data_IF_298541080269
#
_entry.id   IF_298541080269
#
_cell.length_a   1.000
_cell.length_b   1.000
_cell.length_c   1.000
_cell.angle_alpha   90.00
_cell.angle_beta   90.00
_cell.angle_gamma   90.00
#
_symmetry.space_group_name_H-M   'P 1'
#
loop_
_entity.id
_entity.type
_entity.pdbx_description
1 polymer ?
#
# COMPACT_ATOMS: atom_id res chain seq x y z
N UNK A 1 -6.02 -10.22 -10.71
CA UNK A 1 -6.59 -8.45 -10.59
C UNK A 1 -6.04 -8.62 -12.17
N UNK A 2 -7.53 -8.03 -12.51
CA UNK A 2 -7.54 -7.59 -14.06
C UNK A 2 -7.49 -5.87 -14.07
N UNK A 3 -6.41 -5.65 -14.51
CA UNK A 3 -6.17 -3.57 -14.37
C UNK A 3 -7.43 -3.70 -15.57
N UNK A 4 -8.31 -3.01 -14.88
CA UNK A 4 -9.60 -1.90 -15.64
C UNK A 4 -9.99 -0.80 -15.30
N UNK A 5 -9.16 -0.30 -15.77
CA UNK A 5 -9.59 1.59 -15.36
C UNK A 5 -10.41 2.32 -15.64
N UNK A 6 -10.97 1.44 -17.57
CA UNK A 6 -11.86 2.23 -17.24
C UNK A 6 -13.66 1.80 -16.44
N UNK A 7 -13.47 0.70 -16.52
CA UNK A 7 -14.17 0.55 -15.48
C UNK A 7 -14.32 0.45 -13.88
N UNK A 8 -13.54 1.08 -13.42
CA UNK A 8 -13.73 1.75 -12.17
C UNK A 8 -14.01 3.32 -12.49
N UNK A 9 -13.83 4.05 -13.54
CA UNK A 9 -13.56 5.12 -13.64
C UNK A 9 -14.95 5.61 -14.00
N UNK A 10 -16.19 4.89 -15.01
CA UNK A 10 -17.39 4.66 -15.08
C UNK A 10 -18.74 4.70 -13.92
N UNK A 11 -18.22 4.37 -12.94
CA UNK A 11 -19.40 3.87 -11.57
C UNK A 11 -18.69 4.79 -10.69
N UNK A 12 -18.90 5.64 -10.21
CA UNK A 12 -18.54 6.80 -8.77
C UNK A 12 -19.10 5.42 -7.49
N UNK A 13 -20.17 5.02 -7.87
CA UNK A 13 -20.64 4.54 -6.87
C UNK A 13 -19.72 3.15 -6.37
N UNK A 14 -18.98 2.53 -7.25
CA UNK A 14 -17.60 1.32 -6.82
C UNK A 14 -16.83 2.02 -6.28
N UNK A 15 -16.66 2.92 -5.61
CA UNK A 15 -15.38 3.92 -5.47
C UNK A 15 -15.69 4.04 -3.92
N UNK A 16 -16.58 4.05 -3.48
CA UNK A 16 -17.10 4.45 -1.88
C UNK A 16 -15.92 3.25 -1.04
N UNK A 17 -15.08 3.45 -0.39
CA UNK A 17 -14.85 2.68 0.69
C UNK A 17 -13.70 1.37 0.05
N UNK A 18 -13.44 1.79 -1.31
CA UNK A 18 -12.14 1.04 -2.08
C UNK A 18 -10.61 1.92 -2.21
N UNK A 19 -9.47 1.08 -1.88
CA UNK A 19 -8.84 1.95 -2.34
C UNK A 19 -7.67 1.31 -3.58
N UNK A 20 -7.47 2.33 -4.42
CA UNK A 20 -7.00 1.97 -5.61
C UNK A 20 -5.24 1.70 -5.19
N UNK A 21 -4.86 -0.09 -5.47
CA UNK A 21 -3.29 0.02 -5.45
C UNK A 21 -2.47 -0.14 -7.24
N UNK A 22 -1.63 0.16 -6.70
CA UNK A 22 -1.00 0.65 -8.09
C UNK A 22 0.84 0.12 -8.03
N UNK A 23 0.69 -0.83 -9.31
CA UNK A 23 2.51 -1.03 -8.44
C UNK A 23 3.52 -0.73 -10.18
N UNK A 24 3.77 0.90 -9.61
CA UNK A 24 4.28 1.47 -11.17
C UNK A 24 5.34 0.65 -12.28
N UNK A 25 6.44 0.01 -11.38
CA UNK A 25 7.37 -0.30 -11.89
C UNK A 25 6.79 -2.09 -12.07
N UNK A 26 5.79 -2.25 -12.14
CA UNK A 26 5.46 -3.52 -12.35
C UNK A 26 5.42 -4.14 -11.22
N UNK A 27 5.17 -5.89 -11.24
CA UNK A 27 5.30 -6.46 -9.77
C UNK A 27 6.08 -8.39 -10.25
N UNK A 28 6.88 -9.04 -9.92
CA UNK A 28 7.17 -10.54 -9.91
C UNK A 28 6.01 -11.46 -10.14
N UNK A 29 5.02 -10.95 -9.77
CA UNK A 29 3.61 -11.86 -9.72
C UNK A 29 2.78 -11.28 -11.44
N UNK A 30 3.12 -10.48 -12.02
CA UNK A 30 2.93 -10.28 -13.39
C UNK A 30 3.29 -11.10 -14.36
N UNK A 31 2.23 -11.71 -15.26
CA UNK A 31 3.27 -12.08 -16.27
C UNK A 31 2.17 -11.37 -17.98
N UNK A 32 2.86 -11.38 -19.26
CA UNK A 32 2.26 -11.49 -20.27
C UNK A 32 1.86 -12.88 -21.14
N UNK A 33 0.72 -12.89 -21.42
CA UNK A 33 -0.17 -14.27 -21.97
C UNK A 33 0.36 -13.54 -23.68
N UNK A 34 0.73 -12.85 -24.17
CA UNK A 34 0.12 -12.15 -25.26
C UNK A 34 -0.90 -11.70 -25.84
N UNK A 35 -1.91 -12.05 -25.16
CA UNK A 35 -3.12 -11.26 -25.29
C UNK A 35 -3.68 -10.06 -24.38
N UNK A 36 -3.05 -10.27 -22.87
CA UNK A 36 -2.86 -9.47 -21.40
C UNK A 36 -1.98 -9.82 -20.78
N UNK A 37 -1.99 -8.63 -19.69
CA UNK A 37 -0.91 -8.66 -18.36
C UNK A 37 -2.09 -9.46 -17.09
N UNK A 38 -1.43 -10.26 -16.76
CA UNK A 38 -2.02 -11.60 -15.76
C UNK A 38 -1.38 -11.45 -14.60
N UNK A 39 -2.06 -11.70 -12.95
CA UNK A 39 -1.70 -11.62 -12.16
C UNK A 39 -1.34 -13.29 -11.58
N UNK A 40 -0.56 -13.82 -11.67
CA UNK A 40 -0.33 -15.17 -11.05
C UNK A 40 -0.57 -15.18 -9.38
N UNK A 41 -1.40 -16.05 -9.13
CA UNK A 41 -1.53 -15.71 -6.87
C UNK A 41 -1.32 -16.49 -6.53
N UNK A 42 0.25 -15.80 -6.10
CA UNK A 42 1.27 -16.72 -5.36
C UNK A 42 0.57 -16.97 -3.71
N UNK A 43 1.15 -18.12 -3.07
CA UNK A 43 0.61 -18.37 -2.10
C UNK A 43 1.20 -17.97 -0.95
N UNK A 44 1.05 -18.02 0.20
CA UNK A 44 1.88 -17.03 1.09
C UNK A 44 3.05 -17.75 1.17
N UNK A 45 4.28 -17.02 1.36
CA UNK A 45 5.59 -17.64 1.71
C UNK A 45 6.33 -18.12 0.28
N UNK A 46 5.57 -17.99 -0.79
CA UNK A 46 6.31 -18.33 -1.96
C UNK A 46 7.80 -18.00 -1.54
N UNK A 47 8.90 -18.58 -2.40
CA UNK A 47 9.93 -18.39 -2.20
C UNK A 47 10.46 -18.44 -3.93
N UNK A 48 9.51 -18.87 -5.13
CA UNK A 48 9.96 -18.27 -6.64
C UNK A 48 8.18 -18.45 -7.09
N UNK A 49 8.64 -17.93 -8.34
CA UNK A 49 7.25 -17.91 -8.82
C UNK A 49 7.40 -18.97 -9.91
N UNK A 50 8.80 -19.56 -10.31
CA UNK A 50 8.98 -20.72 -11.38
C UNK A 50 7.98 -21.75 -11.23
N UNK A 51 8.00 -22.51 -10.35
CA UNK A 51 7.07 -23.63 -10.03
C UNK A 51 5.52 -23.20 -10.86
N UNK A 52 5.28 -21.91 -10.69
CA UNK A 52 3.74 -21.29 -10.58
C UNK A 52 3.42 -21.22 -12.06
N UNK A 53 4.49 -20.97 -12.98
CA UNK A 53 4.75 -20.79 -14.71
C UNK A 53 4.55 -21.81 -15.51
N UNK A 54 4.41 -22.84 -15.11
CA UNK A 54 4.16 -23.96 -16.05
C UNK A 54 2.64 -24.41 -15.66
N UNK A 55 1.41 -23.64 -15.18
CA UNK A 55 0.30 -23.63 -14.87
C UNK A 55 0.02 -23.57 -16.66
N UNK A 56 -1.54 -24.62 -16.96
CA UNK A 56 -1.89 -24.70 -18.29
C UNK A 56 -2.43 -22.99 -18.67
N UNK A 57 -1.71 -22.61 -19.88
CA UNK A 57 -2.31 -21.09 -20.18
C UNK A 57 -1.46 -20.51 -20.13
N UNK A 58 0.22 -20.45 -19.47
CA UNK A 58 1.29 -19.95 -18.95
C UNK A 58 2.42 -20.76 -20.46
N UNK A 59 1.83 -21.80 -20.72
CA UNK A 59 2.84 -21.24 -21.28
C UNK A 59 3.87 -20.78 -22.53
N UNK A 60 5.02 -20.41 -22.39
CA UNK A 60 6.21 -19.38 -23.29
C UNK A 60 5.33 -18.13 -22.54
N UNK A 61 5.45 -17.88 -21.40
CA UNK A 61 5.51 -16.49 -20.45
C UNK A 61 6.90 -16.52 -19.75
N UNK A 62 7.02 -15.00 -20.44
CA UNK A 62 8.38 -14.86 -19.78
C UNK A 62 7.67 -13.30 -18.35
N UNK A 63 8.21 -14.15 -17.17
CA UNK A 63 7.80 -13.31 -16.30
C UNK A 63 8.95 -11.93 -16.10
N UNK A 64 9.91 -12.15 -16.82
CA UNK A 64 11.52 -11.00 -16.23
C UNK A 64 10.85 -9.63 -17.27
N UNK A 65 9.95 -9.65 -18.23
CA UNK A 65 9.82 -8.47 -18.66
C UNK A 65 9.04 -7.66 -18.02
N UNK A 66 8.02 -7.98 -16.70
CA UNK A 66 6.65 -7.27 -16.51
C UNK A 66 7.44 -6.49 -14.96
N UNK A 67 8.50 -6.59 -15.03
CA UNK A 67 9.24 -5.72 -14.05
C UNK A 67 10.46 -4.67 -14.13
N UNK A 68 10.14 -3.47 -14.24
CA UNK A 68 11.38 -2.39 -14.28
C UNK A 68 12.38 -2.78 -13.33
N UNK A 69 13.34 -3.02 -13.74
CA UNK A 69 14.68 -3.40 -12.61
C UNK A 69 15.30 -1.84 -12.52
N UNK A 70 15.78 -1.47 -11.34
CA UNK A 70 16.52 -0.27 -11.28
C UNK A 70 18.12 -0.44 -12.31
N UNK A 71 17.79 0.33 -13.65
CA UNK A 71 18.83 0.44 -14.19
C UNK A 71 18.79 1.55 -15.54
N UNK A 72 19.71 2.11 -15.93
CA UNK A 72 19.95 3.65 -16.73
C UNK A 72 18.85 2.96 -18.12
N UNK A 73 18.06 2.25 -18.44
CA UNK A 73 17.06 2.02 -19.53
C UNK A 73 15.77 2.26 -18.86
N UNK A 74 15.48 2.74 -17.79
CA UNK A 74 14.10 3.03 -17.80
C UNK A 74 12.99 3.91 -18.41
N UNK A 75 13.90 4.59 -19.11
CA UNK A 75 13.63 5.31 -19.90
C UNK A 75 12.37 4.86 -20.92
N UNK A 76 13.18 3.66 -21.76
CA UNK A 76 12.35 3.15 -22.76
C UNK A 76 11.48 2.09 -21.88
N UNK A 77 11.32 1.65 -20.80
CA UNK A 77 10.69 0.63 -20.49
C UNK A 77 9.81 1.25 -19.62
N UNK A 78 9.17 2.57 -19.34
CA UNK A 78 8.30 3.31 -18.84
C UNK A 78 7.45 3.76 -19.98
N UNK A 79 7.43 3.65 -21.26
CA UNK A 79 7.24 4.40 -22.28
C UNK A 79 6.22 3.31 -22.70
N UNK A 80 6.66 2.13 -22.76
CA UNK A 80 5.88 0.69 -23.34
C UNK A 80 4.80 0.42 -22.37
N UNK A 81 4.03 -0.24 -22.72
CA UNK A 81 2.58 -1.05 -21.83
C UNK A 81 3.40 -2.07 -20.80
N UNK A 82 2.64 -2.28 -19.73
CA UNK A 82 1.60 -1.60 -19.27
C UNK A 82 2.33 -0.40 -18.33
N UNK A 83 3.12 0.31 -18.34
CA UNK A 83 3.83 1.16 -17.63
C UNK A 83 3.16 2.45 -17.75
N UNK A 84 3.42 2.80 -19.02
CA UNK A 84 3.06 3.89 -19.72
C UNK A 84 1.40 3.98 -18.97
N UNK A 85 0.80 3.29 -19.23
CA UNK A 85 -0.73 3.09 -18.73
C UNK A 85 -0.93 3.47 -17.55
N UNK A 86 0.08 2.89 -16.10
CA UNK A 86 0.23 3.22 -15.38
C UNK A 86 0.47 4.64 -14.85
N UNK A 87 1.48 4.94 -15.23
CA UNK A 87 2.11 6.37 -15.19
C UNK A 87 1.44 7.97 -15.79
N UNK A 88 0.61 7.37 -16.67
CA UNK A 88 -0.93 8.16 -17.05
C UNK A 88 -1.89 8.46 -16.02
N UNK A 89 -2.63 7.10 -15.36
CA UNK A 89 -3.28 6.91 -14.25
C UNK A 89 -2.72 7.56 -13.12
N UNK A 90 -1.41 7.41 -12.59
CA UNK A 90 -0.88 7.96 -11.90
C UNK A 90 -0.78 9.78 -11.57
N UNK A 91 -0.73 9.91 -12.95
CA UNK A 91 -0.69 11.86 -13.40
C UNK A 91 -2.00 11.77 -13.12
N UNK A 92 -3.27 11.49 -13.91
CA UNK A 92 -4.52 11.32 -14.27
C UNK A 92 -4.79 11.50 -12.55
N UNK A 93 -4.53 10.66 -11.38
CA UNK A 93 -5.02 10.58 -10.37
C UNK A 93 -4.33 11.77 -9.52
N UNK A 94 -3.10 12.15 -9.32
CA UNK A 94 -2.66 13.28 -8.63
C UNK A 94 -2.56 14.50 -9.18
N UNK A 95 -2.52 14.94 -10.36
CA UNK A 95 -2.56 16.51 -11.46
C UNK A 95 -3.73 16.88 -11.34
N UNK A 96 -4.46 16.83 -9.93
CA UNK A 96 -5.86 17.31 -10.06
C UNK A 96 -6.22 18.82 -9.24
N UNK A 97 -7.03 19.86 -9.58
CA UNK A 97 -6.62 20.57 -8.57
C UNK A 97 -7.32 19.95 -6.76
N UNK A 98 -7.01 20.52 -5.47
CA UNK A 98 -7.25 20.50 -4.63
C UNK A 98 -6.82 18.38 -3.73
N UNK A 99 -6.37 18.41 -4.57
CA UNK A 99 -5.13 17.24 -4.08
C UNK A 99 -4.47 17.30 -3.24
N UNK A 100 -3.86 16.13 -2.31
CA UNK A 100 -2.67 15.89 -1.72
C UNK A 100 -1.79 14.76 -1.96
N UNK A 101 -0.54 14.83 -2.54
CA UNK A 101 -0.15 13.20 -3.08
C UNK A 101 0.31 13.37 -1.29
N UNK A 102 0.75 11.83 -0.40
CA UNK A 102 1.37 11.71 0.71
C UNK A 102 2.29 10.77 -0.21
N UNK A 103 3.94 11.22 0.20
CA UNK A 103 4.53 9.81 -0.22
C UNK A 103 5.32 9.25 1.29
N UNK A 104 5.62 8.37 1.33
CA UNK A 104 6.51 7.72 2.21
C UNK A 104 7.52 6.87 2.42
N UNK A 105 8.67 7.12 2.75
CA UNK A 105 9.81 6.27 2.38
C UNK A 105 10.06 6.46 1.17
N UNK A 106 9.77 7.68 0.39
CA UNK A 106 10.56 7.81 -0.94
C UNK A 106 11.50 9.05 -0.94
N UNK A 107 12.85 8.27 -1.43
CA UNK A 107 13.94 8.89 -1.49
C UNK A 107 13.87 10.37 -2.38
N UNK A 108 13.13 10.43 -3.64
CA UNK A 108 13.07 11.28 -4.86
C UNK A 108 14.37 10.66 -6.39
N UNK A 109 15.11 9.64 -6.15
CA UNK A 109 15.11 8.90 -6.94
C UNK A 109 15.04 8.52 -8.09
N UNK A 110 13.55 8.59 -8.59
CA UNK A 110 13.09 7.95 -9.93
C UNK A 110 12.64 9.75 -10.57
N UNK A 111 13.15 9.73 -11.26
CA UNK A 111 13.07 10.94 -12.38
C UNK A 111 11.82 11.16 -12.76
N UNK A 112 10.80 9.73 -13.06
CA UNK A 112 9.39 9.54 -14.19
C UNK A 112 8.58 10.34 -13.05
N UNK A 113 8.20 9.63 -11.72
CA UNK A 113 7.82 9.91 -10.49
C UNK A 113 7.91 11.22 -10.36
N UNK A 114 9.39 11.74 -10.13
CA UNK A 114 9.27 13.23 -9.83
C UNK A 114 9.02 14.15 -10.63
N UNK A 115 9.23 13.71 -11.97
CA UNK A 115 8.27 14.87 -13.03
C UNK A 115 6.95 14.81 -13.21
N UNK A 116 5.99 13.70 -12.73
CA UNK A 116 4.50 14.03 -12.27
C UNK A 116 4.29 14.65 -10.85
N UNK A 117 5.16 14.22 -10.57
CA UNK A 117 5.16 15.33 -8.79
C UNK A 117 5.29 16.92 -9.44
N UNK A 118 6.25 17.35 -9.59
CA UNK A 118 6.57 18.76 -10.34
C UNK A 118 5.31 19.17 -11.49
N UNK A 119 4.70 18.47 -12.09
CA UNK A 119 3.43 18.97 -13.07
C UNK A 119 2.36 18.48 -11.12
N UNK A 120 2.26 18.17 -10.86
CA UNK A 120 0.90 18.19 -9.60
C UNK A 120 1.50 19.69 -9.14
N UNK A 121 2.33 19.94 -8.87
CA UNK A 121 2.75 20.95 -8.06
C UNK A 121 2.46 22.33 -9.07
N UNK A 122 2.60 22.05 -10.15
CA UNK A 122 2.08 23.66 -10.97
C UNK A 122 0.33 23.66 -10.71
N UNK A 123 -0.11 22.90 -10.23
CA UNK A 123 -1.59 23.73 -9.63
C UNK A 123 -1.83 24.02 -8.32
N UNK A 124 -2.04 25.24 -8.33
CA UNK A 124 -1.81 25.76 -7.09
C UNK A 124 -2.12 25.16 -5.91
N UNK A 125 -3.58 24.80 -6.14
CA UNK A 125 -4.17 24.67 -5.01
C UNK A 125 -3.98 22.71 -4.35
N UNK A 126 -3.06 22.03 -5.00
CA UNK A 126 -2.48 20.72 -4.49
C UNK A 126 -1.56 20.95 -3.67
N UNK A 127 -1.32 19.82 -3.04
CA UNK A 127 -0.55 19.82 -1.71
C UNK A 127 0.67 18.15 -1.83
N UNK A 128 1.94 18.52 -1.51
CA UNK A 128 2.96 17.06 -1.15
C UNK A 128 3.42 17.25 0.31
N UNK A 129 3.18 16.24 0.84
CA UNK A 129 3.47 15.67 1.89
C UNK A 129 4.72 14.31 2.09
N UNK A 130 6.04 14.86 2.69
CA UNK A 130 6.44 13.46 2.64
C UNK A 130 7.17 13.40 3.92
N UNK A 131 6.70 12.00 4.12
CA UNK A 131 6.94 11.37 5.09
C UNK A 131 8.37 10.75 5.04
N UNK A 132 9.17 10.70 5.93
CA UNK A 132 10.55 10.30 5.70
C UNK A 132 11.13 9.94 7.08
N UNK A 133 12.06 8.52 7.67
CA UNK A 133 12.77 8.79 8.90
C UNK A 133 13.74 9.61 8.54
N UNK A 134 14.83 9.34 7.80
CA UNK A 134 15.78 10.68 7.26
C UNK A 134 16.10 10.64 5.93
N UNK A 135 16.78 11.51 5.62
CA UNK A 135 17.33 12.23 4.50
C UNK A 135 18.94 11.51 3.90
N UNK A 136 18.99 9.89 3.77
CA UNK A 136 20.42 9.41 4.01
C UNK A 136 21.01 9.73 2.72
N UNK A 137 20.44 10.15 1.71
CA UNK A 137 21.07 9.97 0.46
C UNK A 137 20.97 11.92 0.12
N UNK A 138 20.40 12.34 0.86
CA UNK A 138 20.44 13.90 0.70
C UNK A 138 19.80 14.66 -0.85
N UNK A 139 18.67 13.68 -0.69
CA UNK A 139 17.72 14.22 -2.27
C UNK A 139 16.58 15.15 -1.92
N UNK A 140 15.94 14.54 -0.62
CA UNK A 140 14.53 15.37 -0.03
C UNK A 140 14.89 16.85 -0.06
N UNK A 141 15.81 17.15 0.77
CA UNK A 141 16.08 18.57 0.95
C UNK A 141 16.52 19.53 -0.58
N UNK A 142 17.58 19.10 -1.47
CA UNK A 142 17.43 19.84 -2.50
C UNK A 142 16.73 19.85 -3.39
N UNK A 143 15.72 18.66 -3.81
CA UNK A 143 14.31 18.77 -4.23
C UNK A 143 13.53 20.10 -3.20
N UNK A 144 13.39 19.94 -2.40
CA UNK A 144 12.75 20.70 -1.99
C UNK A 144 13.14 22.16 -2.00
N UNK A 145 13.95 22.77 -2.15
CA UNK A 145 15.23 24.14 -2.69
C UNK A 145 14.87 24.18 -3.72
N UNK A 146 15.03 23.18 -4.72
CA UNK A 146 14.70 23.29 -6.06
C UNK A 146 13.47 23.62 -6.65
N UNK A 147 12.55 23.22 -6.07
CA UNK A 147 10.65 23.23 -5.98
C UNK A 147 10.80 24.80 -6.01
N UNK A 148 10.98 25.80 -4.46
CA UNK A 148 10.35 26.91 -4.70
C UNK A 148 8.90 26.43 -3.89
N UNK A 149 8.41 25.29 -3.81
CA UNK A 149 7.09 25.74 -3.54
C UNK A 149 6.90 25.33 -2.29
N UNK A 150 7.35 26.55 -0.86
CA UNK A 150 7.00 25.90 0.30
C UNK A 150 5.74 25.77 0.59
N UNK A 151 4.84 26.66 0.13
CA UNK A 151 3.61 26.79 0.45
C UNK A 151 2.69 25.62 0.23
N UNK A 152 3.19 25.04 -1.00
CA UNK A 152 2.77 23.46 -1.24
C UNK A 152 3.57 22.33 -0.78
N UNK A 153 4.94 22.33 0.29
CA UNK A 153 5.15 21.16 0.46
C UNK A 153 5.18 21.30 1.66
N UNK A 154 5.11 19.70 2.42
CA UNK A 154 5.21 20.04 4.07
C UNK A 154 5.79 18.81 4.00
N UNK A 155 7.12 18.58 5.08
CA UNK A 155 8.44 17.71 5.44
C UNK A 155 8.18 17.56 6.73
N UNK A 156 7.84 16.09 6.86
CA UNK A 156 7.66 15.26 8.38
C UNK A 156 9.10 13.91 7.92
N UNK A 157 10.04 14.86 8.83
CA UNK A 157 10.93 13.72 8.71
C UNK A 157 11.38 13.85 10.30
N UNK A 158 12.16 12.71 10.36
CA UNK A 158 12.14 12.04 11.78
C UNK A 158 11.85 10.44 11.97
N UNK A 159 12.50 10.08 13.01
CA UNK A 159 12.70 8.48 13.44
C UNK A 159 11.00 8.24 13.59
N UNK A 160 10.04 9.07 14.21
CA UNK A 160 8.69 8.43 14.56
C UNK A 160 7.54 9.04 13.38
N UNK A 161 8.17 9.69 13.07
CA UNK A 161 7.11 10.38 11.62
C UNK A 161 7.34 9.26 10.46
N UNK A 162 8.58 8.90 10.54
CA UNK A 162 8.97 7.58 9.43
C UNK A 162 8.84 6.57 9.65
N UNK A 163 8.45 5.87 10.85
CA UNK A 163 7.97 4.80 11.13
C UNK A 163 6.72 4.32 10.55
N UNK A 164 6.17 2.90 10.06
CA UNK A 164 5.25 2.72 9.37
C UNK A 164 4.12 2.42 10.43
N UNK A 165 4.18 1.93 11.51
CA UNK A 165 3.79 1.46 11.98
C UNK A 165 2.73 2.41 12.67
N UNK A 166 3.83 3.50 13.06
CA UNK A 166 2.77 5.09 14.05
C UNK A 166 2.31 5.57 12.79
N UNK A 167 2.93 5.44 12.10
CA UNK A 167 1.70 5.96 10.47
C UNK A 167 0.51 5.61 10.42
N UNK A 168 0.61 4.22 10.34
CA UNK A 168 -1.08 3.56 10.32
C UNK A 168 -1.70 3.56 11.48
N UNK A 169 -1.50 3.37 12.63
CA UNK A 169 -1.55 3.45 13.84
C UNK A 169 -2.42 4.80 14.00
N UNK A 170 -1.64 5.86 14.04
CA UNK A 170 -1.98 7.02 14.52
C UNK A 170 -2.32 7.86 13.66
N UNK A 171 -1.70 8.25 11.97
CA UNK A 171 -1.85 9.15 11.15
C UNK A 171 -3.11 8.91 10.02
N UNK A 172 -3.00 7.69 9.52
CA UNK A 172 -3.94 7.65 8.36
C UNK A 172 -5.33 7.36 8.37
N UNK A 173 -6.24 7.65 7.65
CA UNK A 173 -7.56 7.58 8.62
C UNK A 173 -8.34 5.67 8.31
N UNK A 174 -9.05 5.86 9.40
CA UNK A 174 -8.95 4.24 9.28
C UNK A 174 -11.02 4.38 9.25
N UNK A 175 -10.87 3.16 8.21
CA UNK A 175 -12.85 2.91 7.88
C UNK A 175 -13.29 2.90 8.99
N UNK A 176 -14.86 3.64 9.03
CA UNK A 176 -15.58 4.19 10.17
C UNK A 176 -16.14 2.94 10.59
N UNK A 177 -15.87 1.54 10.36
CA UNK A 177 -16.41 0.39 11.31
C UNK A 177 -15.32 0.26 12.30
N UNK A 178 -13.69 0.28 11.47
CA UNK A 178 -12.48 0.41 12.55
C UNK A 178 -13.02 1.20 13.84
N UNK A 179 -13.28 2.40 13.19
CA UNK A 179 -13.07 3.65 14.19
C UNK A 179 -14.16 3.37 15.32
N UNK A 180 -15.44 2.51 14.94
CA UNK A 180 -16.54 2.07 15.85
C UNK A 180 -15.76 0.76 16.94
N UNK A 181 -15.13 -0.04 15.97
CA UNK A 181 -14.92 -1.27 16.79
C UNK A 181 -13.87 -0.79 17.63
N UNK A 182 -12.99 0.25 17.21
CA UNK A 182 -11.81 1.07 18.69
C UNK A 182 -12.45 2.02 19.72
N UNK A 183 -13.61 2.47 19.38
CA UNK A 183 -14.33 3.45 20.52
C UNK A 183 -15.21 2.24 21.33
N UNK A 184 -15.59 1.36 20.82
CA UNK A 184 -16.57 0.51 21.67
C UNK A 184 -15.63 -0.74 22.01
N UNK A 185 -14.32 -1.03 22.27
CA UNK A 185 -13.23 -1.40 22.48
C UNK A 185 -12.45 -0.81 23.67
N UNK A 186 -12.25 1.01 23.92
CA UNK A 186 -12.19 1.80 24.34
C UNK A 186 -12.99 1.61 25.75
N UNK A 187 -14.69 2.12 25.07
CA UNK A 187 -15.68 2.03 26.09
C UNK A 187 -15.91 0.72 26.90
N UNK A 188 -15.30 -0.75 26.64
CA UNK A 188 -15.61 -1.35 27.30
C UNK A 188 -14.23 -1.83 28.54
N UNK A 189 -13.01 -1.21 28.02
CA UNK A 189 -12.01 -1.26 28.75
C UNK A 189 -12.57 -0.65 29.94
N UNK A 190 -13.00 0.82 29.51
CA UNK A 190 -13.51 1.60 30.66
C UNK A 190 -14.31 1.40 31.58
N UNK A 191 -14.94 0.77 31.27
CA UNK A 191 -16.24 0.21 31.72
C UNK A 191 -15.83 -1.15 32.79
N UNK A 192 -14.73 -1.44 32.81
CA UNK A 192 -13.94 -2.82 33.05
C UNK A 192 -14.46 -4.04 32.76
N UNK A 193 -15.43 -4.15 32.03
CA UNK A 193 -16.18 -5.16 31.37
C UNK A 193 -14.92 -6.58 30.82
N UNK A 194 -13.76 -6.55 30.55
CA UNK A 194 -12.97 -7.47 30.04
C UNK A 194 -11.76 -7.91 31.24
N UNK A 195 -11.65 -7.11 32.10
CA UNK A 195 -11.38 -8.02 33.22
C UNK A 195 -11.78 -8.91 34.11
N UNK A 196 -13.46 -9.04 33.77
CA UNK A 196 -13.94 -9.52 34.93
C UNK A 196 -14.12 -10.98 33.60
N UNK A 197 -13.58 -11.17 32.25
CA UNK A 197 -14.03 -12.34 31.54
C UNK A 197 -13.22 -13.33 31.43
N UNK A 198 -11.38 -12.23 31.87
CA UNK A 198 -10.39 -13.03 31.91
C UNK A 198 -10.07 -14.05 33.50
N UNK A 199 -11.20 -13.68 34.31
CA UNK A 199 -10.83 -14.41 35.99
C UNK A 199 -12.08 -15.33 35.79
N UNK A 200 -12.78 -15.87 35.00
CA UNK A 200 -13.75 -16.84 35.30
C UNK A 200 -13.56 -17.88 33.93
N UNK A 201 -12.11 -17.92 33.56
CA UNK A 201 -11.95 -19.09 33.00
C UNK A 201 -10.86 -20.09 33.63
N UNK A 202 -10.83 -19.81 35.33
CA UNK A 202 -10.41 -21.15 35.89
C UNK A 202 -11.19 -22.15 36.09
N UNK A 203 -11.33 -23.15 35.03
CA UNK A 203 -12.59 -24.16 35.64
C UNK A 203 -11.63 -25.42 36.57
N UNK A 204 -12.28 -25.10 37.91
CA UNK A 204 -12.73 -25.76 39.02
C UNK A 204 -12.27 -26.72 38.45
N UNK A 205 -11.60 -28.10 38.85
CA UNK A 205 -11.75 -29.55 38.75
C UNK A 205 -12.74 -29.93 39.50
N UNK A 206 -13.24 -31.08 39.27
CA UNK A 206 -14.26 -31.46 39.52
C UNK A 206 -13.51 -32.96 40.67
N UNK A 207 -13.68 -33.04 41.71
CA UNK A 207 -13.01 -34.14 42.53
C UNK A 207 -13.63 -35.47 42.04
N UNK A 208 -12.60 -36.38 41.67
CA UNK A 208 -13.31 -37.91 41.48
C UNK A 208 -13.78 -38.09 43.03
N UNK A 209 -15.26 -38.95 42.65
CA UNK A 209 -15.82 -39.66 43.56
C UNK A 209 -15.33 -41.10 43.29
N UNK A 210 -14.61 -41.38 43.99
CA UNK A 210 -14.11 -42.93 44.64
C UNK A 210 -15.19 -43.78 44.77
N UNK A 211 -15.28 -44.49 44.10
CA UNK A 211 -16.69 -45.74 44.18
C UNK A 211 -15.87 -47.14 44.83
N UNK A 212 -16.86 -46.49 45.93
CA UNK A 212 -16.04 -47.96 47.29
C UNK A 212 -16.35 -48.91 47.24
N UNK A 213 -15.88 -50.21 46.84
CA UNK A 213 -15.82 -51.65 46.77
C UNK A 213 -17.05 -52.20 47.95
N UNK A 214 -17.67 -52.80 47.56
CA UNK A 214 -18.38 -53.58 49.06
C UNK A 214 -18.53 -54.96 47.93
N UNK A 215 -18.09 -56.29 48.25
CA UNK A 215 -18.60 -57.66 48.63
C UNK A 215 -19.03 -58.27 47.65
#
# INVERSE_FOLDING_TARGET
MHYNPPGIRGEPRYLEGVARFTKLHGSIDWVDTKRSIRRIGLPFGAKSIEPYLNAPGLEDVDSHQLMIYPNSAKDRETASYPYVDLFRDFAAAICRPNNTLITFGYSFGDEHINRVIEDMLTIPSTHLVVISHSDPLNRIMPMYYRLGRYCQISLLIGNHLGDFQTLVDNYLPKPAIDQTTFRMAELLKSRGSIDQIEDKGEVKDVPETQAGSRA
#
